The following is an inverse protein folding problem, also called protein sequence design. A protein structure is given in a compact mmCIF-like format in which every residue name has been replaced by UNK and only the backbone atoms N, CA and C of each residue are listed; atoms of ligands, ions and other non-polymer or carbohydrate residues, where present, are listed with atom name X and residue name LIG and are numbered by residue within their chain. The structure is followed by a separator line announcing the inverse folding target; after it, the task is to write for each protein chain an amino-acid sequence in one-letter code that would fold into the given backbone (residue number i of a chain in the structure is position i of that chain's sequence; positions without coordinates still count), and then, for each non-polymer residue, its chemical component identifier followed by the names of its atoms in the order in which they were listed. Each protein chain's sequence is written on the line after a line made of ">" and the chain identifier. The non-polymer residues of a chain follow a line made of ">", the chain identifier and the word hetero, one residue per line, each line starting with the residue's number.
data_IF_768607689791
#
_entry.id   IF_768607689791
#
_cell.length_a   1.000
_cell.length_b   1.000
_cell.length_c   1.000
_cell.angle_alpha   90.00
_cell.angle_beta   90.00
_cell.angle_gamma   90.00
#
_symmetry.space_group_name_H-M   'P 1'
#
loop_
_entity.id
_entity.type
_entity.pdbx_description
1 polymer ?
#
# COMPACT_ATOMS: atom_id res chain seq x y z
N UNK A 1 63.69 8.65 32.19
CA UNK A 1 62.94 8.79 32.62
C UNK A 1 61.53 9.24 32.53
N UNK A 2 61.61 10.51 32.76
CA UNK A 2 60.14 11.42 32.49
C UNK A 2 59.95 11.79 31.24
N UNK A 3 60.43 11.47 29.73
CA UNK A 3 60.61 11.70 28.21
C UNK A 3 59.74 10.32 28.00
N UNK A 4 59.76 8.92 28.60
CA UNK A 4 58.65 8.28 28.57
C UNK A 4 57.16 8.18 28.76
N UNK A 5 56.64 8.62 29.72
CA UNK A 5 55.79 8.80 30.29
C UNK A 5 54.66 10.12 29.37
N UNK A 6 55.59 10.83 29.02
CA UNK A 6 54.61 11.52 27.87
C UNK A 6 54.24 11.18 26.63
N UNK A 7 55.13 9.98 26.23
CA UNK A 7 54.77 9.28 24.71
C UNK A 7 53.59 8.88 25.20
N UNK A 8 53.33 8.02 26.03
CA UNK A 8 51.98 7.46 26.61
C UNK A 8 50.95 7.72 26.56
N UNK A 9 51.08 8.78 27.53
CA UNK A 9 50.30 9.70 28.22
C UNK A 9 49.12 10.33 26.56
N UNK A 10 50.05 10.79 26.01
CA UNK A 10 49.66 11.07 24.01
C UNK A 10 48.97 9.80 23.13
N UNK A 11 49.29 8.88 23.49
CA UNK A 11 49.03 7.72 22.71
C UNK A 11 47.63 7.00 23.38
N UNK A 12 47.59 7.59 24.66
CA UNK A 12 46.04 7.22 25.40
C UNK A 12 45.04 8.42 25.29
N UNK A 13 45.56 9.11 25.12
CA UNK A 13 44.56 10.19 24.69
C UNK A 13 44.04 10.60 23.24
N UNK A 14 44.96 10.06 22.25
CA UNK A 14 44.41 9.80 20.64
C UNK A 14 43.63 8.27 20.75
N UNK A 15 44.01 7.84 21.61
CA UNK A 15 42.89 6.18 21.61
C UNK A 15 41.69 6.67 21.96
N UNK A 16 41.50 7.23 22.81
CA UNK A 16 40.15 7.54 23.56
C UNK A 16 39.40 8.45 22.77
N UNK A 17 40.14 9.64 21.56
CA UNK A 17 39.56 10.24 20.81
C UNK A 17 38.80 9.76 19.44
N UNK A 18 39.33 8.51 19.20
CA UNK A 18 38.63 7.44 18.18
C UNK A 18 37.29 6.39 18.80
N UNK A 19 37.16 6.84 20.19
CA UNK A 19 36.36 5.93 20.46
C UNK A 19 34.68 6.81 21.11
N UNK A 20 35.08 7.97 20.34
CA UNK A 20 33.02 8.75 19.64
C UNK A 20 32.66 8.09 18.73
N UNK A 21 31.75 6.76 19.63
CA UNK A 21 30.90 6.17 18.63
C UNK A 21 30.36 7.08 18.47
N UNK A 22 29.68 7.85 17.32
CA UNK A 22 28.62 8.87 16.69
C UNK A 22 27.38 7.13 17.50
N UNK A 23 26.81 7.62 18.65
CA UNK A 23 25.66 7.27 18.53
C UNK A 23 24.53 7.85 17.64
N UNK A 24 24.17 6.86 16.37
CA UNK A 24 23.29 7.80 15.62
C UNK A 24 22.47 7.58 16.43
N UNK A 25 21.56 8.47 16.65
CA UNK A 25 20.06 9.12 17.52
C UNK A 25 18.99 8.25 16.36
N UNK A 26 19.05 6.91 16.64
CA UNK A 26 17.93 6.60 16.08
C UNK A 26 16.53 7.45 16.44
N UNK A 27 16.30 7.54 15.11
CA UNK A 27 14.58 8.35 14.76
C UNK A 27 13.85 7.74 16.16
N UNK A 28 12.93 8.46 16.84
CA UNK A 28 11.84 7.76 17.96
C UNK A 28 10.49 7.66 16.38
N UNK A 29 10.20 6.32 17.01
CA UNK A 29 9.05 5.73 15.95
C UNK A 29 8.15 6.57 16.15
N UNK A 30 7.22 7.21 14.91
CA UNK A 30 5.83 7.90 15.07
C UNK A 30 4.90 7.49 16.19
N UNK A 31 4.47 8.20 16.85
CA UNK A 31 3.55 8.10 17.55
C UNK A 31 1.77 8.10 16.91
N UNK A 32 0.99 7.14 16.58
CA UNK A 32 0.22 7.02 15.51
C UNK A 32 -1.16 6.42 16.46
N UNK A 33 -2.76 6.69 15.79
CA UNK A 33 -3.89 6.29 16.83
C UNK A 33 -4.39 5.07 15.59
N UNK A 34 -3.85 4.49 14.51
CA UNK A 34 -3.76 3.84 13.83
C UNK A 34 -3.49 2.18 14.95
N UNK A 35 -4.70 1.48 15.25
CA UNK A 35 -4.58 0.16 15.88
C UNK A 35 -3.60 -0.83 15.16
N UNK A 36 -3.23 -0.80 14.13
CA UNK A 36 -2.19 -1.83 13.32
C UNK A 36 -1.65 -0.93 11.91
N UNK A 37 -0.31 -1.30 11.96
CA UNK A 37 0.45 -0.41 11.00
C UNK A 37 1.73 -0.89 10.78
N UNK A 38 2.11 -1.12 9.54
CA UNK A 38 3.66 -1.77 9.06
C UNK A 38 4.39 -0.74 7.88
N UNK A 39 5.45 -0.99 7.85
CA UNK A 39 6.25 -0.84 6.88
C UNK A 39 7.33 -1.33 6.40
N UNK A 40 7.43 -1.49 5.08
CA UNK A 40 8.17 -2.41 4.42
C UNK A 40 8.83 -1.97 3.35
N UNK A 41 9.95 -2.08 2.94
CA UNK A 41 10.84 -1.96 1.87
C UNK A 41 10.13 -2.77 0.47
N UNK A 42 9.62 -2.64 -0.47
CA UNK A 42 8.93 -3.02 -1.63
C UNK A 42 9.26 -4.23 -1.82
N UNK A 43 10.77 -4.14 -2.71
CA UNK A 43 11.19 -4.45 -3.63
C UNK A 43 11.80 -6.21 -2.30
N UNK A 44 12.39 -5.77 -0.91
CA UNK A 44 12.34 -6.90 -0.29
C UNK A 44 11.67 -7.66 0.60
N UNK A 45 10.68 -6.69 0.98
CA UNK A 45 9.89 -6.93 2.36
C UNK A 45 10.61 -6.72 3.53
N UNK A 46 11.52 -6.11 3.56
CA UNK A 46 11.98 -6.23 4.84
C UNK A 46 10.96 -5.19 5.51
N UNK A 47 11.00 -5.21 6.69
CA UNK A 47 10.19 -4.70 7.74
C UNK A 47 11.05 -3.85 8.39
N UNK A 48 10.44 -2.69 8.50
CA UNK A 48 11.04 -1.34 9.25
C UNK A 48 10.54 -0.82 10.51
N UNK A 49 9.46 -0.65 10.17
CA UNK A 49 7.99 -0.38 11.47
C UNK A 49 7.03 -1.52 11.32
N UNK A 50 6.71 -1.72 12.83
CA UNK A 50 5.54 -2.42 12.82
C UNK A 50 4.50 -2.25 14.03
N UNK A 51 3.36 -1.86 14.24
CA UNK A 51 2.86 -2.06 15.51
C UNK A 51 1.38 -2.74 14.96
N UNK A 52 1.51 -3.85 16.21
CA UNK A 52 0.20 -5.02 16.19
C UNK A 52 -0.17 -5.78 14.38
N UNK A 53 0.92 -5.92 13.73
CA UNK A 53 0.78 -5.88 12.25
C UNK A 53 0.20 -6.88 11.92
N UNK A 54 0.11 -8.08 12.68
CA UNK A 54 -0.71 -9.41 12.62
C UNK A 54 -1.97 -9.52 13.45
N UNK A 55 -2.54 -7.76 13.77
CA UNK A 55 -3.93 -8.09 14.53
C UNK A 55 -4.69 -8.18 12.85
N UNK A 56 -6.25 -8.87 13.67
CA UNK A 56 -7.23 -9.38 12.39
C UNK A 56 -7.82 -7.57 12.58
N UNK A 57 -7.58 -6.84 11.49
CA UNK A 57 -8.71 -5.81 10.85
C UNK A 57 -9.84 -5.63 9.75
N UNK A 58 -10.50 -5.15 9.68
CA UNK A 58 -11.65 -4.83 8.66
C UNK A 58 -10.76 -4.05 7.56
N UNK A 59 -10.35 -4.61 5.97
CA UNK A 59 -9.55 -3.65 5.55
C UNK A 59 -10.00 -2.79 4.60
N UNK A 60 -11.26 -2.59 4.71
CA UNK A 60 -12.01 -1.56 4.20
C UNK A 60 -12.36 -1.92 2.31
N UNK A 61 -12.45 -0.57 1.55
CA UNK A 61 -11.64 -0.92 0.29
C UNK A 61 -10.29 -1.00 -0.08
N UNK A 62 -9.36 -1.24 0.66
CA UNK A 62 -8.29 -2.11 0.21
C UNK A 62 -8.25 -3.46 0.14
N UNK A 63 -9.42 -3.88 0.47
CA UNK A 63 -9.95 -5.23 -0.42
C UNK A 63 -10.04 -5.09 -2.18
N UNK A 64 -10.16 -4.23 -2.87
CA UNK A 64 -9.82 -4.03 -3.80
C UNK A 64 -8.72 -4.17 -4.91
N UNK A 65 -7.22 -3.80 -4.40
CA UNK A 65 -6.31 -4.00 -4.39
C UNK A 65 -5.91 -5.59 -4.52
N UNK A 66 -7.19 -6.50 -4.20
CA UNK A 66 -6.61 -8.01 -4.89
C UNK A 66 -7.82 -8.41 -6.03
N UNK A 67 -8.83 -7.36 -5.55
CA UNK A 67 -10.00 -7.36 -7.05
C UNK A 67 -9.26 -7.50 -8.11
N UNK A 68 -8.22 -5.64 -8.28
CA UNK A 68 -7.67 -5.55 -9.17
C UNK A 68 -6.35 -6.47 -9.68
N UNK A 69 -5.89 -7.00 -8.57
CA UNK A 69 -4.87 -7.64 -9.07
C UNK A 69 -5.61 -9.03 -10.17
N UNK A 70 -6.45 -9.81 -9.29
CA UNK A 70 -7.27 -10.51 -10.30
C UNK A 70 -7.81 -10.26 -11.75
N UNK A 71 -8.07 -9.20 -11.58
CA UNK A 71 -8.63 -8.82 -12.98
C UNK A 71 -7.17 -8.63 -13.92
N UNK A 72 -6.36 -7.80 -13.46
CA UNK A 72 -5.35 -8.03 -14.28
C UNK A 72 -4.70 -9.07 -14.83
N UNK A 73 -4.88 -10.52 -14.19
CA UNK A 73 -4.31 -11.64 -14.04
C UNK A 73 -5.07 -12.08 -15.06
N UNK A 74 -6.01 -12.07 -14.95
CA UNK A 74 -7.10 -13.24 -15.88
C UNK A 74 -8.22 -12.50 -16.48
N UNK A 75 -7.93 -11.57 -16.94
CA UNK A 75 -8.74 -10.64 -18.27
C UNK A 75 -8.04 -9.82 -19.03
N UNK A 76 -8.56 -9.34 -20.50
CA UNK A 76 -7.64 -8.58 -21.25
C UNK A 76 -8.31 -7.04 -21.01
N UNK A 77 -7.18 -6.06 -20.84
CA UNK A 77 -7.55 -4.21 -20.88
C UNK A 77 -8.88 -3.96 -21.28
N UNK A 78 -9.14 -4.82 -23.10
CA UNK A 78 -10.07 -4.36 -23.83
C UNK A 78 -11.71 -5.45 -23.66
N UNK A 79 -11.39 -6.49 -22.41
CA UNK A 79 -12.34 -7.16 -22.22
C UNK A 79 -13.83 -5.80 -21.76
N UNK A 80 -14.42 -6.21 -22.32
CA UNK A 80 -15.85 -5.62 -22.41
C UNK A 80 -16.64 -5.97 -21.04
N UNK A 81 -16.43 -4.90 -19.89
CA UNK A 81 -17.56 -5.53 -18.66
C UNK A 81 -18.80 -4.68 -18.74
N UNK A 82 -20.05 -5.35 -19.18
CA UNK A 82 -21.60 -4.95 -18.62
C UNK A 82 -21.99 -4.64 -17.35
N UNK A 83 -22.47 -3.98 -16.84
CA UNK A 83 -22.83 -3.31 -15.48
C UNK A 83 -24.25 -4.00 -15.24
N UNK A 84 -24.26 -4.88 -15.05
CA UNK A 84 -25.47 -5.88 -13.91
C UNK A 84 -25.95 -4.80 -12.66
N UNK A 85 -27.78 -4.58 -13.33
CA UNK A 85 -28.55 -3.95 -11.98
C UNK A 85 -27.75 -3.99 -10.53
N UNK A 86 -27.63 -5.06 -10.15
CA UNK A 86 -26.63 -5.27 -8.70
C UNK A 86 -25.84 -4.37 -8.63
N UNK A 87 -24.77 -4.51 -9.54
CA UNK A 87 -23.42 -3.73 -9.26
C UNK A 87 -23.67 -2.06 -9.08
N UNK A 88 -24.76 -1.77 -10.12
CA UNK A 88 -25.05 -0.41 -10.19
C UNK A 88 -26.08 0.16 -8.95
N UNK A 89 -26.87 -1.02 -7.94
CA UNK A 89 -27.31 -0.84 -7.07
C UNK A 89 -26.69 -0.87 -5.68
N UNK A 90 -25.05 -1.29 -5.66
CA UNK A 90 -24.36 -1.29 -4.55
C UNK A 90 -23.93 0.17 -3.91
N UNK A 91 -24.04 0.28 -2.75
CA UNK A 91 -23.93 1.30 -2.05
C UNK A 91 -22.70 1.68 -2.70
N UNK A 92 -22.55 3.36 -2.99
CA UNK A 92 -21.28 4.08 -3.19
C UNK A 92 -20.73 4.01 -4.73
N UNK A 93 -21.76 2.80 -5.84
CA UNK A 93 -21.74 2.66 -6.90
C UNK A 93 -22.30 4.43 -7.95
N UNK A 94 -21.44 4.27 -8.86
CA UNK A 94 -21.19 5.39 -9.68
C UNK A 94 -21.71 4.74 -11.67
N UNK A 95 -21.94 3.26 -11.41
CA UNK A 95 -22.40 3.08 -12.71
C UNK A 95 -23.48 2.83 -13.04
N UNK A 96 -24.06 2.59 -14.30
CA UNK A 96 -24.99 2.79 -14.73
C UNK A 96 -25.66 1.11 -15.25
N UNK A 97 -26.81 0.80 -14.97
CA UNK A 97 -27.20 -0.62 -15.50
C UNK A 97 -27.01 -0.77 -16.92
N UNK A 98 -26.32 -1.96 -17.42
CA UNK A 98 -26.72 -1.94 -19.22
C UNK A 98 -25.35 -0.82 -19.21
N UNK A 99 -24.95 0.12 -19.09
CA UNK A 99 -23.59 0.50 -19.63
C UNK A 99 -22.41 -0.21 -19.63
N UNK A 100 -21.57 -0.26 -20.95
CA UNK A 100 -20.60 -1.11 -21.27
C UNK A 100 -19.24 -0.26 -20.85
N UNK A 101 -18.43 -0.59 -20.16
CA UNK A 101 -16.76 -0.07 -20.13
C UNK A 101 -15.83 -1.02 -20.21
N UNK A 102 -14.68 -0.99 -20.99
CA UNK A 102 -13.43 -2.03 -20.83
C UNK A 102 -13.35 -1.85 -19.55
N UNK A 103 -12.31 -3.16 -19.44
CA UNK A 103 -11.38 -3.21 -18.06
C UNK A 103 -10.86 -2.73 -17.76
N UNK A 104 -9.83 -1.89 -18.48
CA UNK A 104 -8.76 -1.06 -17.72
C UNK A 104 -9.71 -0.14 -17.20
N UNK A 105 -10.67 0.62 -18.21
CA UNK A 105 -11.27 2.18 -17.14
C UNK A 105 -12.23 1.65 -16.03
N UNK A 106 -12.49 0.38 -16.06
CA UNK A 106 -13.91 0.51 -14.62
C UNK A 106 -12.90 -0.34 -13.77
N UNK A 107 -11.39 -0.54 -13.94
CA UNK A 107 -10.51 -0.81 -12.95
C UNK A 107 -10.03 0.68 -12.26
N UNK A 108 -10.22 1.53 -13.65
CA UNK A 108 -9.73 2.90 -12.70
C UNK A 108 -10.68 3.39 -11.74
N UNK A 109 -11.74 3.38 -12.54
CA UNK A 109 -13.04 4.22 -11.77
C UNK A 109 -12.80 3.50 -10.34
N UNK A 110 -12.92 1.83 -10.06
CA UNK A 110 -13.18 1.07 -8.89
C UNK A 110 -11.53 1.44 -8.23
N UNK A 111 -10.41 1.71 -8.58
CA UNK A 111 -9.19 2.02 -7.95
C UNK A 111 -9.48 3.56 -7.29
N UNK A 112 -9.50 4.94 -8.49
CA UNK A 112 -9.11 5.82 -7.89
C UNK A 112 -10.72 6.23 -6.70
N UNK A 113 -11.34 6.19 -7.41
CA UNK A 113 -12.79 6.51 -6.58
C UNK A 113 -13.14 5.70 -5.39
N UNK A 114 -12.92 4.50 -5.75
CA UNK A 114 -13.18 3.37 -4.51
C UNK A 114 -14.68 2.76 -5.34
N UNK A 115 -15.24 3.04 -6.49
CA UNK A 115 -16.60 2.67 -6.77
C UNK A 115 -16.52 1.24 -6.45
N UNK A 116 -17.47 0.78 -5.34
CA UNK A 116 -18.09 -0.74 -4.89
C UNK A 116 -19.18 -1.15 -6.32
N UNK A 117 -19.60 -0.53 -6.76
CA UNK A 117 -20.15 -0.96 -8.22
C UNK A 117 -19.28 -1.92 -9.20
N UNK A 118 -18.46 -0.53 -9.35
CA UNK A 118 -17.38 -1.43 -10.16
C UNK A 118 -16.11 -2.80 -9.62
N UNK A 119 -15.73 -2.71 -8.54
CA UNK A 119 -15.70 -3.66 -7.95
C UNK A 119 -16.48 -5.31 -8.20
N UNK A 120 -18.03 -4.99 -7.82
CA UNK A 120 -19.06 -6.24 -8.29
C UNK A 120 -19.07 -6.44 -9.67
N UNK A 121 -18.94 -5.74 -10.31
CA UNK A 121 -18.86 -5.92 -12.06
C UNK A 121 -17.68 -6.38 -12.35
N UNK A 122 -16.16 -6.08 -11.87
CA UNK A 122 -15.28 -6.86 -12.17
C UNK A 122 -15.17 -8.22 -11.82
N UNK A 123 -15.43 -8.02 -10.61
CA UNK A 123 -15.46 -9.87 -9.82
C UNK A 123 -16.38 -10.83 -10.17
N UNK A 124 -17.65 -9.93 -10.74
CA UNK A 124 -18.65 -11.09 -11.41
C UNK A 124 -18.08 -10.81 -12.81
N UNK A 125 -17.35 -10.19 -13.55
CA UNK A 125 -16.79 -10.49 -14.61
C UNK A 125 -15.62 -11.51 -14.91
N UNK A 126 -14.93 -11.43 -14.04
CA UNK A 126 -14.01 -12.99 -14.09
C UNK A 126 -13.91 -13.78 -13.54
N UNK A 127 -15.12 -14.06 -12.25
CA UNK A 127 -15.19 -14.90 -10.97
C UNK A 127 -16.75 -15.47 -11.78
N UNK A 128 -17.31 -14.53 -12.23
CA UNK A 128 -19.13 -14.98 -12.20
C UNK A 128 -19.82 -15.01 -11.49
N UNK A 129 -19.59 -14.59 -10.11
CA UNK A 129 -20.25 -14.33 -9.14
C UNK A 129 -19.33 -14.33 -7.89
N UNK A 130 -19.95 -13.71 -6.89
CA UNK A 130 -19.43 -12.86 -5.57
C UNK A 130 -18.32 -14.60 -4.66
N UNK A 131 -19.36 -15.33 -5.13
CA UNK A 131 -18.61 -16.51 -4.10
C UNK A 131 -17.62 -17.00 -4.72
N UNK A 132 -17.67 -17.09 -6.07
CA UNK A 132 -16.67 -17.88 -6.73
C UNK A 132 -15.79 -16.73 -6.61
N UNK A 133 -15.80 -15.80 -6.95
CA UNK A 133 -14.78 -14.52 -7.29
C UNK A 133 -14.25 -14.89 -5.57
N UNK A 134 -14.91 -14.59 -4.89
CA UNK A 134 -14.14 -14.38 -2.75
C UNK A 134 -13.33 -16.30 -3.52
N UNK A 135 -13.57 -17.05 -3.38
CA UNK A 135 -12.83 -18.01 -3.71
C UNK A 135 -11.31 -17.94 -4.44
N UNK A 136 -11.52 -17.07 -5.27
CA UNK A 136 -10.16 -16.99 -6.16
C UNK A 136 -9.30 -15.73 -5.39
N UNK A 137 -9.88 -15.01 -4.86
CA UNK A 137 -9.17 -14.14 -3.95
C UNK A 137 -8.66 -14.89 -2.67
N UNK A 138 -9.35 -15.79 -1.88
CA UNK A 138 -8.66 -16.03 -1.13
C UNK A 138 -7.53 -17.82 -1.33
N UNK A 139 -7.73 -17.74 -2.63
CA UNK A 139 -6.56 -19.13 -3.06
C UNK A 139 -5.35 -18.14 -3.43
N UNK A 140 -5.47 -16.38 -4.31
CA UNK A 140 -4.37 -16.12 -4.63
C UNK A 140 -3.69 -15.25 -3.33
N UNK A 141 -4.65 -14.95 -2.16
CA UNK A 141 -4.02 -14.44 -0.86
C UNK A 141 -2.82 -15.57 -0.32
N UNK A 142 -3.12 -16.75 -0.04
CA UNK A 142 -2.77 -17.82 0.02
C UNK A 142 -1.28 -18.08 -1.17
N UNK A 143 -1.41 -17.68 -2.17
CA UNK A 143 -0.50 -17.66 -3.02
C UNK A 143 0.62 -16.52 -2.99
N UNK A 144 0.01 -15.64 -2.59
CA UNK A 144 0.57 -14.31 -1.89
C UNK A 144 1.87 -14.45 -0.79
N UNK A 145 1.21 -15.82 0.35
CA UNK A 145 1.23 -15.42 1.67
C UNK A 145 0.81 -14.84 2.58
N UNK A 146 -0.22 -14.20 2.09
CA UNK A 146 -1.26 -12.96 3.36
C UNK A 146 -2.22 -14.54 3.61
N UNK A 147 -1.37 -15.31 4.45
CA UNK A 147 -2.30 -16.47 5.36
C UNK A 147 -3.31 -15.94 6.74
N UNK A 148 -3.41 -14.75 6.83
CA UNK A 148 -4.20 -14.20 7.69
C UNK A 148 -5.24 -13.16 7.03
N UNK A 149 -5.71 -13.82 6.26
CA UNK A 149 -6.47 -12.92 5.32
C UNK A 149 -7.84 -13.61 4.97
N UNK A 150 -8.90 -13.27 4.82
CA UNK A 150 -10.10 -13.64 3.88
C UNK A 150 -11.33 -12.74 3.71
N UNK A 151 -11.25 -13.01 2.10
CA UNK A 151 -12.12 -12.13 1.72
C UNK A 151 -13.60 -12.61 1.24
N UNK A 152 -14.83 -12.68 1.76
CA UNK A 152 -15.74 -12.86 1.19
C UNK A 152 -16.41 -11.72 0.33
N UNK A 153 -16.06 -10.94 0.04
CA UNK A 153 -16.80 -10.45 -0.98
C UNK A 153 -15.58 -9.50 -1.75
N UNK A 154 -15.81 -8.74 -2.80
CA UNK A 154 -14.57 -7.75 -4.00
C UNK A 154 -14.50 -5.82 -3.56
N UNK A 155 -15.37 -6.18 -3.04
CA UNK A 155 -15.53 -4.63 -2.59
C UNK A 155 -15.20 -4.03 -1.11
N UNK A 156 -14.92 -5.35 -0.37
CA UNK A 156 -14.36 -4.85 1.29
C UNK A 156 -15.93 -3.90 1.82
N UNK A 157 -17.09 -4.36 2.21
CA UNK A 157 -18.13 -4.06 2.60
C UNK A 157 -18.08 -4.85 3.90
N UNK A 158 -18.28 -3.89 4.90
CA UNK A 158 -18.15 -5.12 6.17
C UNK A 158 -18.99 -6.57 6.38
N UNK A 159 -18.24 -7.52 6.40
CA UNK A 159 -18.45 -8.89 6.99
C UNK A 159 -17.96 -9.37 7.83
N UNK A 160 -18.39 -9.81 9.32
CA UNK A 160 -17.81 -10.56 10.29
C UNK A 160 -16.43 -11.47 9.56
N UNK A 161 -16.75 -12.19 9.01
CA UNK A 161 -15.61 -13.11 8.18
C UNK A 161 -14.24 -12.41 7.18
N UNK A 162 -15.31 -10.86 7.19
CA UNK A 162 -14.43 -10.34 6.06
C UNK A 162 -12.69 -9.83 6.41
N UNK A 163 -11.50 -10.13 6.56
CA UNK A 163 -10.61 -9.78 7.60
C UNK A 163 -9.51 -9.44 7.18
N UNK A 164 -8.18 -8.63 7.45
CA UNK A 164 -7.04 -8.95 7.25
C UNK A 164 -5.94 -8.44 8.58
N UNK A 165 -4.97 -8.61 8.00
CA UNK A 165 -4.16 -7.77 8.69
C UNK A 165 -3.44 -6.90 8.01
N UNK A 166 -2.07 -5.75 8.83
CA UNK A 166 -1.40 -4.88 8.32
C UNK A 166 -0.44 -5.52 7.35
N UNK A 167 -0.16 -6.34 7.69
CA UNK A 167 0.92 -7.32 7.18
C UNK A 167 0.81 -7.83 6.12
N UNK A 168 -0.66 -8.48 6.12
CA UNK A 168 -1.14 -9.30 4.65
C UNK A 168 -1.71 -8.16 3.93
N UNK A 169 -1.77 -7.37 4.30
CA UNK A 169 -2.13 -6.13 2.99
C UNK A 169 -0.71 -5.59 2.99
N UNK A 170 0.09 -5.39 3.28
CA UNK A 170 1.68 -5.07 2.68
C UNK A 170 1.96 -6.10 1.95
N UNK A 171 1.91 -7.04 1.99
CA UNK A 171 2.24 -8.27 1.05
C UNK A 171 1.78 -8.05 -0.59
N UNK A 172 -0.02 -7.84 0.29
CA UNK A 172 -0.61 -8.02 -1.29
C UNK A 172 -0.40 -6.68 -2.00
N UNK A 173 -0.06 -5.52 -1.17
CA UNK A 173 0.39 -4.22 -1.89
C UNK A 173 1.43 -4.19 -2.62
N UNK A 174 2.69 -5.03 -2.15
CA UNK A 174 3.72 -5.48 -2.57
C UNK A 174 3.68 -5.87 -3.84
N UNK A 175 3.27 -7.52 -4.05
CA UNK A 175 2.51 -8.43 -5.03
C UNK A 175 2.31 -7.32 -6.03
N UNK A 176 1.16 -6.18 -5.96
CA UNK A 176 0.14 -5.98 -6.91
C UNK A 176 1.62 -4.61 -7.56
N UNK A 177 2.28 -4.21 -6.58
CA UNK A 177 3.02 -2.75 -7.40
C UNK A 177 4.32 -3.35 -8.42
N UNK A 178 4.48 -4.77 -8.13
CA UNK A 178 5.42 -5.49 -9.34
C UNK A 178 4.66 -5.25 -10.73
N UNK A 179 3.13 -5.31 -10.97
CA UNK A 179 2.25 -5.36 -12.30
C UNK A 179 2.35 -3.48 -12.54
N UNK A 180 2.83 -3.23 -13.80
CA UNK A 180 2.99 -1.85 -14.44
C UNK A 180 1.44 -1.71 -14.40
N UNK A 181 1.03 -2.17 -15.05
CA UNK A 181 -0.78 -1.66 -14.85
C UNK A 181 -1.61 -1.28 -13.62
N UNK A 182 -1.15 -2.11 -12.93
CA UNK A 182 -1.67 -1.74 -11.35
C UNK A 182 -0.83 -0.54 -10.92
N UNK A 183 0.44 -0.38 -10.75
CA UNK A 183 1.24 0.91 -10.51
C UNK A 183 0.74 2.22 -11.30
N UNK A 184 0.25 2.11 -12.95
CA UNK A 184 -0.24 3.45 -13.37
C UNK A 184 -1.66 3.27 -12.93
N UNK A 185 -2.75 2.55 -12.49
CA UNK A 185 -3.46 3.15 -11.89
C UNK A 185 -3.63 4.00 -10.73
N UNK A 186 -3.12 3.24 -9.81
CA UNK A 186 -3.02 3.44 -8.39
C UNK A 186 -2.47 5.04 -8.19
N UNK A 187 -1.46 5.45 -9.15
CA UNK A 187 -0.52 6.54 -9.44
C UNK A 187 -1.45 7.71 -10.12
N UNK A 188 -2.84 7.06 -10.58
CA UNK A 188 -3.21 8.30 -11.42
C UNK A 188 -3.94 8.96 -10.51
N UNK A 189 -4.03 11.00 -10.78
CA UNK A 189 -4.50 11.61 -9.83
C UNK A 189 -5.64 11.96 -10.31
N UNK A 190 -5.88 11.89 -11.52
CA UNK A 190 -7.30 12.38 -12.01
C UNK A 190 -7.52 11.76 -13.46
N UNK A 191 -8.49 11.39 -13.91
CA UNK A 191 -9.05 10.98 -15.26
C UNK A 191 -10.46 10.89 -15.41
N UNK A 192 -10.88 10.93 -16.80
CA UNK A 192 -12.12 11.01 -17.11
C UNK A 192 -12.04 9.37 -17.52
N UNK A 193 -13.02 8.96 -16.88
CA UNK A 193 -13.65 7.26 -17.59
C UNK A 193 -14.71 7.29 -18.84
N UNK A 194 -14.76 6.51 -19.66
CA UNK A 194 -15.16 6.37 -21.06
C UNK A 194 -15.83 5.40 -21.26
N UNK A 195 -17.37 5.24 -21.07
CA UNK A 195 -18.16 4.42 -21.48
C UNK A 195 -18.48 3.98 -22.84
N UNK A 196 -18.28 2.73 -23.16
CA UNK A 196 -18.57 2.28 -24.67
C UNK A 196 -19.94 3.23 -25.14
N UNK A 197 -20.96 3.26 -24.10
CA UNK A 197 -22.60 3.02 -24.98
C UNK A 197 -22.99 3.76 -23.17
N UNK A 198 -23.66 4.78 -23.45
CA UNK A 198 -23.87 5.87 -24.42
C UNK A 198 -23.11 6.41 -24.86
N UNK A 199 -22.36 6.66 -25.74
CA UNK A 199 -21.59 7.84 -26.52
C UNK A 199 -21.59 9.18 -25.55
N UNK A 200 -20.58 9.45 -25.26
CA UNK A 200 -20.34 10.63 -25.03
C UNK A 200 -20.05 10.29 -23.16
N UNK A 201 -21.14 9.27 -22.58
CA UNK A 201 -21.02 9.43 -21.05
C UNK A 201 -19.60 9.06 -20.53
N UNK A 202 -19.34 9.75 -19.51
CA UNK A 202 -18.23 9.68 -18.86
C UNK A 202 -18.08 9.54 -17.53
N UNK A 203 -17.18 9.24 -16.48
CA UNK A 203 -17.08 9.62 -15.29
C UNK A 203 -15.85 10.31 -14.81
N UNK A 204 -15.83 11.65 -14.20
CA UNK A 204 -14.40 11.96 -13.91
C UNK A 204 -14.07 11.83 -12.71
N UNK A 205 -12.89 11.12 -12.28
CA UNK A 205 -12.55 10.60 -11.53
C UNK A 205 -11.35 11.00 -10.72
N UNK A 206 -11.29 11.81 -9.28
CA UNK A 206 -10.16 11.83 -8.58
C UNK A 206 -9.44 10.97 -7.80
N UNK A 207 -8.70 10.91 -7.44
CA UNK A 207 -7.82 10.12 -6.46
C UNK A 207 -8.14 10.64 -5.10
N UNK A 208 -8.84 9.09 -4.73
CA UNK A 208 -8.79 9.43 -2.89
C UNK A 208 -8.01 9.52 -2.17
N UNK A 209 -6.62 9.14 -2.64
CA UNK A 209 -5.40 8.66 -2.21
C UNK A 209 -4.84 10.03 -1.97
N UNK A 210 -5.09 11.23 -0.71
CA UNK A 210 -4.86 13.07 -1.31
C UNK A 210 -3.23 12.93 -0.97
N UNK A 211 -2.19 11.82 -0.67
CA UNK A 211 -0.79 11.64 -0.35
C UNK A 211 -0.09 11.56 -2.09
N UNK A 212 -0.93 11.40 -3.25
CA UNK A 212 -0.51 11.43 -4.37
C UNK A 212 -0.45 13.44 -4.60
N UNK A 213 -0.99 13.88 -3.98
CA UNK A 213 -0.88 15.39 -4.17
C UNK A 213 0.59 16.14 -3.10
N UNK A 214 0.34 15.38 -1.38
CA UNK A 214 0.86 16.14 -0.50
C UNK A 214 1.95 15.39 -0.24
N UNK A 215 2.09 14.34 -0.47
CA UNK A 215 3.44 13.67 -0.04
C UNK A 215 4.32 13.32 -1.25
N UNK A 216 5.56 14.04 -0.98
CA UNK A 216 7.03 14.13 -1.98
C UNK A 216 7.11 11.98 -2.63
N UNK A 217 7.12 11.89 -3.69
CA UNK A 217 7.52 10.46 -4.00
C UNK A 217 6.34 9.29 -4.09
N UNK A 218 4.97 9.96 -3.68
CA UNK A 218 3.95 8.78 -3.69
C UNK A 218 3.65 8.63 -5.11
N UNK A 219 3.46 6.86 -4.94
CA UNK A 219 3.17 5.88 -5.97
C UNK A 219 1.71 5.48 -5.54
N UNK A 220 1.62 5.41 -5.07
CA UNK A 220 -0.11 5.16 -4.64
C UNK A 220 -0.26 4.49 -3.31
N UNK A 221 -1.05 3.94 -2.73
CA UNK A 221 -2.37 2.63 -3.47
C UNK A 221 -3.36 2.84 -3.54
N UNK A 222 -3.84 2.82 -2.20
CA UNK A 222 -5.44 2.42 -1.85
C UNK A 222 -5.93 2.81 -0.53
N UNK A 223 -6.61 3.99 -0.45
CA UNK A 223 -7.89 4.52 0.90
C UNK A 223 -8.84 3.27 0.75
N UNK A 224 -9.38 3.13 2.57
CA UNK A 224 -10.51 2.52 2.98
C UNK A 224 -11.09 2.93 3.53
N UNK A 225 -12.31 3.14 4.14
CA UNK A 225 -12.87 3.29 5.23
C UNK A 225 -14.73 2.56 4.80
N UNK A 226 -14.69 2.51 6.51
CA UNK A 226 -16.02 1.83 6.92
C UNK A 226 -16.26 2.28 8.23
N UNK A 227 -17.45 2.35 8.60
CA UNK A 227 -17.65 2.54 10.22
C UNK A 227 -16.92 1.70 11.31
N UNK A 228 -17.28 0.24 10.75
CA UNK A 228 -16.25 -0.69 11.35
C UNK A 228 -14.78 -0.57 11.38
N UNK A 229 -14.69 -0.53 9.95
CA UNK A 229 -13.10 -0.16 10.17
C UNK A 229 -12.13 0.96 10.27
N UNK A 230 -12.83 2.04 10.56
CA UNK A 230 -12.17 3.63 10.40
C UNK A 230 -11.30 3.55 9.12
N UNK A 231 -10.77 4.62 9.54
CA UNK A 231 -9.59 4.88 8.52
C UNK A 231 -8.27 3.98 8.51
N UNK A 232 -8.65 3.31 7.00
CA UNK A 232 -7.42 2.65 6.19
C UNK A 232 -6.92 3.28 4.87
N UNK A 233 -5.48 2.82 4.75
CA UNK A 233 -4.39 3.12 3.59
C UNK A 233 -3.23 2.18 3.81
N UNK A 234 -3.13 1.83 2.53
CA UNK A 234 -1.95 1.28 1.88
C UNK A 234 -1.30 2.45 1.27
N UNK A 235 -0.27 3.17 1.41
CA UNK A 235 0.48 4.35 0.59
C UNK A 235 1.75 3.50 -0.08
N UNK A 236 2.40 3.96 -0.67
CA UNK A 236 3.31 3.62 -1.32
C UNK A 236 4.39 5.20 -1.73
N UNK A 237 6.03 5.01 -1.69
CA UNK A 237 6.23 6.15 -1.72
C UNK A 237 7.81 5.42 -2.24
N UNK A 238 8.60 6.34 -3.30
CA UNK A 238 10.02 6.00 -3.60
C UNK A 238 10.70 7.42 -3.50
N UNK A 239 12.02 7.35 -2.86
CA UNK A 239 13.04 8.33 -2.55
C UNK A 239 14.30 7.48 -2.81
N UNK A 240 15.36 8.31 -3.43
CA UNK A 240 16.77 7.64 -4.10
C UNK A 240 16.18 6.09 -4.20
N UNK A 241 15.84 5.79 -5.02
CA UNK A 241 15.84 4.73 -5.75
C UNK A 241 14.77 3.45 -5.04
N UNK A 242 14.70 3.66 -3.58
CA UNK A 242 13.82 2.78 -2.79
C UNK A 242 12.83 3.09 -2.75
N UNK A 243 11.76 2.17 -2.80
CA UNK A 243 10.22 2.51 -2.83
C UNK A 243 10.08 1.46 -1.07
N UNK A 244 9.01 2.12 -0.79
CA UNK A 244 8.31 2.07 0.66
C UNK A 244 6.93 1.86 0.55
N UNK A 245 6.02 0.89 1.33
CA UNK A 245 5.02 0.34 1.58
C UNK A 245 4.24 0.32 3.10
N UNK A 246 3.87 1.61 3.22
CA UNK A 246 3.30 1.86 4.89
C UNK A 246 1.46 1.80 5.09
N UNK A 247 1.54 0.63 5.54
CA UNK A 247 -0.36 0.34 5.71
C UNK A 247 -0.58 0.43 7.12
N UNK A 248 -1.86 1.74 7.00
CA UNK A 248 -2.20 1.51 7.99
C UNK A 248 -3.81 0.99 8.36
N UNK A 249 -4.13 0.57 9.64
CA UNK A 249 -5.67 0.17 9.77
C UNK A 249 -5.92 0.70 10.74
N UNK A 250 -7.21 0.83 10.72
CA UNK A 250 -8.06 1.38 12.28
C UNK A 250 -7.42 2.65 12.80
N UNK A 251 -7.31 3.70 12.12
CA UNK A 251 -6.80 5.33 12.15
C UNK A 251 -8.28 5.82 13.13
N UNK A 252 -8.01 6.66 13.71
CA UNK A 252 -9.13 7.61 14.08
C UNK A 252 -10.17 8.18 13.64
N UNK A 253 -9.68 8.36 12.34
CA UNK A 253 -10.68 8.83 11.34
C UNK A 253 -10.06 8.58 9.82
N UNK A 254 -11.03 9.27 8.96
CA UNK A 254 -10.96 9.05 7.23
C UNK A 254 -9.48 10.20 6.82
N UNK A 255 -8.91 11.08 7.67
CA UNK A 255 -7.97 12.32 7.60
C UNK A 255 -6.71 11.88 7.96
N UNK A 256 -6.80 11.07 9.39
CA UNK A 256 -5.90 11.29 10.30
C UNK A 256 -4.67 9.63 9.76
N UNK A 257 -5.55 9.10 8.90
CA UNK A 257 -4.90 7.96 7.99
C UNK A 257 -3.85 8.55 7.12
N UNK A 258 -4.00 9.89 6.47
CA UNK A 258 -2.91 10.02 5.43
C UNK A 258 -1.62 10.64 6.48
N UNK A 259 -1.81 11.52 7.47
CA UNK A 259 -0.56 11.80 8.17
C UNK A 259 0.33 11.10 8.79
N UNK A 260 -0.77 9.29 9.68
CA UNK A 260 0.05 8.31 10.16
C UNK A 260 0.92 7.73 8.96
N UNK A 261 0.18 7.60 7.89
CA UNK A 261 1.31 7.03 7.07
C UNK A 261 2.22 8.11 6.13
N UNK A 262 2.13 9.05 5.61
CA UNK A 262 3.61 9.82 5.89
C UNK A 262 4.60 9.92 7.09
N UNK A 263 4.01 10.21 8.18
CA UNK A 263 4.82 9.69 9.00
C UNK A 263 5.98 8.41 9.18
N UNK A 264 4.80 7.50 9.10
CA UNK A 264 5.39 6.28 8.88
C UNK A 264 6.39 5.96 7.56
N UNK A 265 5.93 6.51 6.83
CA UNK A 265 7.10 6.88 5.19
C UNK A 265 8.18 7.10 5.60
N UNK A 266 8.33 8.54 6.24
CA UNK A 266 9.04 9.29 6.72
C UNK A 266 10.12 8.64 7.10
N UNK A 267 9.67 8.01 8.52
CA UNK A 267 10.34 6.76 9.39
C UNK A 267 10.93 5.76 8.74
N UNK A 268 10.48 5.11 7.95
CA UNK A 268 10.78 4.03 7.39
C UNK A 268 11.86 4.03 6.04
N UNK A 269 12.05 5.64 5.72
CA UNK A 269 13.05 5.94 5.17
C UNK A 269 14.19 6.74 5.45
N UNK A 270 14.16 7.00 6.66
CA UNK A 270 15.35 7.25 7.83
C UNK A 270 15.95 6.03 8.59
N UNK A 271 15.26 4.75 8.30
CA UNK A 271 15.26 3.93 8.58
C UNK A 271 15.93 3.19 7.97
N UNK A 272 16.22 2.81 6.31
CA UNK A 272 16.97 2.64 5.36
C UNK A 272 17.61 3.58 4.73
N UNK A 273 17.67 4.58 5.45
CA UNK A 273 19.45 5.32 5.17
C UNK A 273 20.40 4.96 6.30
N UNK A 274 20.11 4.56 7.36
CA UNK A 274 20.79 3.90 8.52
C UNK A 274 21.32 2.74 8.47
N UNK A 275 20.49 1.70 7.66
CA UNK A 275 20.94 0.56 7.48
C UNK A 275 21.82 0.15 5.92
N UNK A 276 21.80 1.73 5.43
CA UNK A 276 22.71 1.43 3.99
C UNK A 276 24.69 1.45 4.71
N UNK A 277 25.16 0.39 4.61
CA UNK A 277 26.78 0.85 4.60
C UNK A 277 27.08 1.97 4.33
N UNK A 278 27.68 2.73 5.28
CA UNK A 278 28.46 4.15 5.11
C UNK A 278 29.35 3.88 4.11
N UNK A 279 29.25 5.09 3.35
CA UNK A 279 30.53 5.18 2.00
C UNK A 279 31.89 5.17 2.04
N UNK A 280 31.82 5.31 3.73
CA UNK A 280 33.39 5.02 4.13
C UNK A 280 33.79 3.96 4.60
N UNK A 281 32.79 2.80 4.69
CA UNK A 281 32.72 1.38 4.98
C UNK A 281 33.22 0.84 3.71
N UNK A 282 33.02 0.76 2.27
CA UNK A 282 32.88 0.54 1.30
C UNK A 282 34.38 0.60 0.80
N UNK A 283 34.83 1.95 0.81
CA UNK A 283 35.82 2.35 0.16
C UNK A 283 36.99 1.41 1.19
N UNK A 284 36.96 1.26 2.32
CA UNK A 284 37.99 0.59 3.14
C UNK A 284 38.11 -0.79 3.00
N UNK A 285 37.13 -1.70 2.62
CA UNK A 285 37.15 -2.81 2.16
C UNK A 285 37.66 -3.42 0.63
N UNK A 286 37.77 -2.01 0.08
CA UNK A 286 38.32 -2.07 -1.48
C UNK A 286 39.76 -1.30 -1.74
N UNK A 287 40.27 -1.63 -0.35
CA UNK A 287 41.57 -1.09 -0.11
C UNK A 287 42.47 -2.41 0.43
N UNK A 288 42.21 -3.28 0.38
CA UNK A 288 42.27 -5.08 0.82
C UNK A 288 42.08 -5.73 -0.17
#
# INVERSE_FOLDING_TARGET
>A
MLKSCKKIYVSLLSLALLLVWSAVAMAAAPDITADAAIVIDEATGQVLYEKNADKREYPASMTKMMTCILALEKSSPDQLVTVRANAADVECSRLYPGYPLRMADILQQMMMISDNGAATAVGEAVGGDEASFAAMMNAKAQEIGATHTHFVNMNGMPDADHYSTARDMAKIAAYAMHNDAFRRIVGTKAKNIYYIAPQGHTTYCINTNELLDTYEGCTGIKTGWTSAARGCLSAAAKRDGKELIAVVMHSDDDETRFSEAAALLDYGFEQEAELAPSAAGAQAAAAQ
#
